data_IF_151003861404
#
_entry.id   IF_151003861404
#
_cell.length_a   1.000
_cell.length_b   1.000
_cell.length_c   1.000
_cell.angle_alpha   90.00
_cell.angle_beta   90.00
_cell.angle_gamma   90.00
#
_symmetry.space_group_name_H-M   'P 1'
#
loop_
_entity.id
_entity.type
_entity.pdbx_description
1 polymer ?
#
# COMPACT_ATOMS: atom_id res chain seq x y z
N UNK A 1 -2.33 -6.48 9.16
CA UNK A 1 -2.66 -6.11 7.32
C UNK A 1 -2.73 -6.87 6.70
N UNK A 2 -3.68 -7.67 5.58
CA UNK A 2 -3.86 -8.81 5.03
C UNK A 2 -4.10 -7.98 3.63
N UNK A 3 -2.79 -8.55 2.79
CA UNK A 3 -3.10 -8.19 0.85
C UNK A 3 -4.39 -8.81 0.41
N UNK A 4 -5.27 -7.69 -0.20
CA UNK A 4 -6.41 -8.02 -1.10
C UNK A 4 -5.85 -7.95 -2.29
N UNK A 5 -4.98 -7.21 -3.08
CA UNK A 5 -4.61 -7.41 -4.43
C UNK A 5 -3.42 -7.06 -4.23
N UNK A 6 -2.69 -7.00 -4.92
CA UNK A 6 -1.49 -6.02 -5.80
C UNK A 6 -1.50 -6.49 -7.33
N UNK A 7 -0.80 -5.01 -8.23
CA UNK A 7 -0.61 -5.08 -9.33
C UNK A 7 1.11 -4.47 -9.48
N UNK A 8 1.18 -5.06 -11.01
CA UNK A 8 2.19 -4.47 -11.17
C UNK A 8 2.40 -4.54 -12.73
N UNK A 9 2.41 -2.95 -13.22
CA UNK A 9 2.60 -2.71 -14.97
C UNK A 9 3.54 -1.49 -15.12
N UNK A 10 4.18 -1.51 -15.77
CA UNK A 10 4.86 0.13 -16.45
C UNK A 10 5.50 0.52 -15.28
N UNK A 11 6.53 0.09 -14.27
CA UNK A 11 6.80 1.21 -13.36
C UNK A 11 5.94 2.00 -11.91
N UNK A 12 4.67 0.95 -12.10
CA UNK A 12 3.95 1.48 -11.02
C UNK A 12 3.02 0.23 -10.39
N UNK A 13 3.09 0.40 -9.39
CA UNK A 13 2.84 -0.57 -8.20
C UNK A 13 1.45 -0.30 -7.39
N UNK A 14 0.63 -1.03 -7.43
CA UNK A 14 -0.60 -0.60 -6.59
C UNK A 14 -0.80 -2.30 -5.55
N UNK A 15 -1.06 -1.50 -4.39
CA UNK A 15 -1.96 -2.37 -3.20
C UNK A 15 -3.19 -1.85 -3.02
N UNK A 16 -3.67 -3.15 -2.71
CA UNK A 16 -4.74 -2.93 -2.22
C UNK A 16 -5.19 -3.95 -0.98
N UNK A 17 -5.17 -3.50 0.01
CA UNK A 17 -4.43 -4.11 1.79
C UNK A 17 -6.19 -3.87 2.63
N UNK A 18 -6.14 -4.79 3.31
CA UNK A 18 -7.43 -4.62 4.99
C UNK A 18 -6.38 -4.62 5.78
N UNK A 19 -6.55 -3.85 6.59
CA UNK A 19 -6.16 -3.84 8.33
C UNK A 19 -6.89 -4.55 9.24
N UNK A 20 -6.40 -4.94 9.78
CA UNK A 20 -6.70 -6.37 10.55
C UNK A 20 -7.15 -5.06 11.95
N UNK A 21 -6.67 -3.80 12.44
CA UNK A 21 -7.09 -3.44 13.29
C UNK A 21 -7.98 -2.21 12.91
N UNK A 22 -9.14 -1.29 13.82
CA UNK A 22 -10.09 -0.30 12.65
C UNK A 22 -9.16 0.86 12.31
N UNK A 23 -9.19 1.40 11.02
CA UNK A 23 -8.41 2.48 10.20
C UNK A 23 -9.32 3.92 10.30
N UNK A 24 -10.66 3.67 11.45
CA UNK A 24 -11.49 5.20 11.27
C UNK A 24 -10.52 5.69 13.03
N UNK A 25 -10.16 5.15 13.45
CA UNK A 25 -9.13 5.52 14.74
C UNK A 25 -7.84 5.70 14.16
N UNK A 26 -6.99 5.63 13.54
CA UNK A 26 -5.68 5.92 12.81
C UNK A 26 -5.36 6.73 12.22
N UNK A 27 -4.28 7.56 12.69
CA UNK A 27 -4.16 8.75 11.78
C UNK A 27 -3.98 8.07 9.85
N UNK A 28 -3.90 9.05 9.32
CA UNK A 28 -3.73 9.01 7.97
C UNK A 28 -2.18 8.89 7.30
N UNK A 29 -1.02 9.54 8.30
CA UNK A 29 0.12 9.16 7.88
C UNK A 29 0.35 8.03 8.77
N UNK A 30 -0.09 6.97 9.99
CA UNK A 30 0.51 6.03 10.29
C UNK A 30 -0.09 4.52 9.05
N UNK A 31 -0.81 5.14 8.38
CA UNK A 31 -2.14 3.90 7.42
C UNK A 31 -0.98 3.84 6.08
N UNK A 32 -0.69 5.44 5.71
CA UNK A 32 0.37 5.98 4.64
C UNK A 32 1.52 5.11 5.09
N UNK A 33 2.58 5.24 5.97
CA UNK A 33 3.54 4.63 6.26
C UNK A 33 3.46 2.74 6.19
N UNK A 34 2.65 2.75 6.74
CA UNK A 34 2.22 0.86 6.76
C UNK A 34 2.23 0.57 5.61
N UNK A 35 1.22 1.34 4.74
CA UNK A 35 1.32 0.72 3.43
C UNK A 35 2.38 1.14 2.44
N UNK A 36 3.50 2.13 2.84
CA UNK A 36 4.34 1.99 2.18
C UNK A 36 5.65 0.96 2.18
N UNK A 37 5.74 0.79 3.93
CA UNK A 37 6.36 -0.15 3.90
C UNK A 37 6.09 -1.83 3.71
N UNK A 38 4.88 -1.89 3.34
CA UNK A 38 4.47 -3.40 2.94
C UNK A 38 4.47 -3.43 1.39
N UNK A 39 4.45 -2.13 0.85
CA UNK A 39 4.62 -1.71 -0.87
C UNK A 39 5.98 -2.08 -1.31
N UNK A 40 7.07 -1.64 -0.42
CA UNK A 40 8.23 -1.73 -0.33
C UNK A 40 8.93 -3.33 -0.54
N UNK A 41 8.02 -3.93 0.75
CA UNK A 41 8.62 -5.24 0.64
C UNK A 41 8.26 -6.03 -0.32
N UNK A 42 6.95 -6.00 -0.21
CA UNK A 42 6.27 -6.55 -2.05
C UNK A 42 6.60 -6.33 -2.79
N UNK A 43 7.48 -4.86 -3.23
CA UNK A 43 8.38 -4.63 -4.75
C UNK A 43 9.63 -5.29 -4.51
N UNK A 44 10.12 -5.21 -3.74
CA UNK A 44 11.71 -5.74 -3.52
C UNK A 44 11.66 -7.93 -3.46
N UNK A 45 10.55 -8.11 -3.06
CA UNK A 45 10.88 -9.69 -2.84
C UNK A 45 10.24 -9.82 -4.26
N UNK A 46 9.23 -9.30 -5.02
CA UNK A 46 8.31 -9.83 -6.56
C UNK A 46 9.78 -9.16 -7.44
N UNK A 47 10.24 -7.98 -7.35
CA UNK A 47 10.93 -7.05 -8.68
C UNK A 47 11.94 -7.15 -8.43
N UNK A 48 12.85 -7.54 -7.24
CA UNK A 48 13.76 -7.02 -6.76
C UNK A 48 14.36 -5.44 -6.42
N UNK A 49 13.81 -4.91 -6.78
CA UNK A 49 13.85 -3.64 -6.60
C UNK A 49 13.42 -3.14 -5.21
N UNK A 50 14.84 -2.03 -4.47
CA UNK A 50 15.16 -1.78 -3.41
C UNK A 50 14.96 -0.05 -3.31
N UNK A 51 14.75 0.76 -4.18
CA UNK A 51 14.85 2.46 -4.58
C UNK A 51 13.55 2.45 -3.98
N UNK A 52 13.21 3.83 -4.00
CA UNK A 52 12.11 4.51 -3.50
C UNK A 52 10.70 4.54 -4.40
N UNK A 53 10.00 4.37 -3.66
CA UNK A 53 8.79 4.59 -4.18
C UNK A 53 7.82 5.88 -4.06
N UNK A 54 7.51 6.40 -4.83
CA UNK A 54 6.93 7.67 -4.89
C UNK A 54 5.50 7.38 -5.08
N UNK A 55 4.73 8.20 -3.81
CA UNK A 55 3.09 7.62 -4.10
C UNK A 55 2.23 8.80 -4.68
N UNK A 56 1.75 7.88 -5.75
CA UNK A 56 0.60 8.93 -6.39
C UNK A 56 -0.60 8.96 -6.35
N UNK A 57 -1.13 8.37 -5.29
CA UNK A 57 -2.42 7.96 -4.89
C UNK A 57 -3.13 7.02 -3.39
N UNK A 58 -3.53 7.58 -2.74
CA UNK A 58 -4.26 6.66 -1.97
C UNK A 58 -5.34 6.80 -1.55
N UNK A 59 -6.54 5.80 -1.21
CA UNK A 59 -7.40 5.87 -0.91
C UNK A 59 -8.09 4.78 -0.14
N UNK A 60 -8.87 5.54 1.32
CA UNK A 60 -9.51 4.69 2.28
C UNK A 60 -10.71 4.39 2.18
N UNK A 61 -10.77 3.12 2.28
CA UNK A 61 -12.11 2.43 2.59
C UNK A 61 -12.71 2.20 3.98
N UNK A 62 -12.91 2.90 4.82
CA UNK A 62 -13.67 2.41 6.30
C UNK A 62 -14.55 0.96 6.31
N UNK A 63 -15.73 1.21 5.44
CA UNK A 63 -16.52 0.26 5.51
C UNK A 63 -16.19 -1.06 5.00
N UNK A 64 -15.04 -1.30 4.77
CA UNK A 64 -14.08 -2.50 4.59
C UNK A 64 -12.88 -2.84 5.19
N UNK A 65 -12.57 -1.45 6.11
CA UNK A 65 -11.40 -1.35 6.60
C UNK A 65 -9.79 -1.78 6.02
N UNK A 66 -10.16 -1.02 4.38
CA UNK A 66 -8.78 -1.18 3.67
C UNK A 66 -8.97 0.09 3.60
N UNK A 67 -7.65 0.25 2.33
CA UNK A 67 -7.01 1.24 1.59
C UNK A 67 -6.10 0.60 0.51
N UNK A 68 -5.92 1.35 -0.56
CA UNK A 68 -5.30 1.48 -1.75
C UNK A 68 -4.29 2.11 -2.16
N UNK A 69 -3.07 1.95 -2.10
CA UNK A 69 -2.12 2.93 -2.75
C UNK A 69 -1.73 2.55 -4.13
N UNK A 70 -1.32 3.68 -4.19
CA UNK A 70 -0.37 3.30 -6.35
C UNK A 70 1.06 4.29 -5.92
N UNK A 71 2.09 3.31 -6.05
CA UNK A 71 3.30 4.39 -6.05
C UNK A 71 4.05 3.73 -7.92
N UNK A 72 4.47 4.88 -8.11
CA UNK A 72 5.69 4.90 -8.94
C UNK A 72 7.20 4.43 -8.96
N UNK A 73 8.09 4.01 -9.72
CA UNK A 73 9.48 3.52 -9.59
C UNK A 73 10.64 4.12 -10.52
#
# INVERSE_FOLDING_TARGET
>A
MKVLRFEYEKNRFKLHAMFMDDISGMRDDDIQRDMLFKSKNIVKAALGFDGYLEQEHSSTYEETNSVYCSYTF
#
